data_IF_336903169294
#
_entry.id   IF_336903169294
#
_cell.length_a   1.000
_cell.length_b   1.000
_cell.length_c   1.000
_cell.angle_alpha   90.00
_cell.angle_beta   90.00
_cell.angle_gamma   90.00
#
_symmetry.space_group_name_H-M   'P 1'
#
loop_
_entity.id
_entity.type
_entity.pdbx_description
1 polymer ?
#
# COMPACT_ATOMS: atom_id res chain seq x y z
N UNK A 1 1.07 -44.95 -14.01
CA UNK A 1 0.68 -44.21 -12.70
C UNK A 1 1.07 -42.76 -12.59
N UNK A 2 0.07 -41.86 -12.65
CA UNK A 2 0.33 -40.08 -12.26
C UNK A 2 1.46 -39.83 -10.93
N UNK A 3 2.33 -40.03 -10.89
CA UNK A 3 3.13 -39.52 -9.34
C UNK A 3 1.86 -38.48 -8.87
N UNK A 4 2.15 -37.95 -7.32
CA UNK A 4 1.41 -36.94 -6.19
C UNK A 4 1.76 -35.70 -7.57
N UNK A 5 3.14 -35.44 -7.31
CA UNK A 5 3.99 -34.64 -8.06
C UNK A 5 3.16 -33.69 -9.28
N UNK A 6 3.20 -35.38 -10.35
CA UNK A 6 3.40 -34.62 -11.20
C UNK A 6 1.64 -33.79 -11.78
N UNK A 7 0.41 -34.33 -10.72
CA UNK A 7 -0.83 -34.73 -10.72
C UNK A 7 -0.68 -33.03 -10.18
N UNK A 8 -0.17 -32.51 -8.85
CA UNK A 8 -0.23 -31.26 -8.18
C UNK A 8 0.10 -30.20 -9.72
N UNK A 9 1.75 -30.33 -10.46
CA UNK A 9 2.12 -29.64 -11.62
C UNK A 9 0.69 -29.44 -12.65
N UNK A 10 0.38 -30.21 -13.08
CA UNK A 10 -0.94 -30.27 -13.87
C UNK A 10 -2.36 -29.57 -13.55
N UNK A 11 -2.27 -29.75 -11.98
CA UNK A 11 -3.26 -28.76 -11.58
C UNK A 11 -2.58 -26.88 -11.64
N UNK A 12 -1.67 -26.84 -11.02
CA UNK A 12 -1.14 -25.76 -11.14
C UNK A 12 -1.13 -24.76 -13.11
N UNK A 13 -0.51 -26.04 -13.70
CA UNK A 13 -0.45 -25.40 -15.23
C UNK A 13 -2.22 -25.58 -15.63
N UNK A 14 -3.25 -26.10 -15.48
CA UNK A 14 -4.60 -26.39 -15.55
C UNK A 14 -4.94 -25.13 -14.77
N UNK A 15 -4.76 -24.53 -13.94
CA UNK A 15 -5.38 -23.44 -13.09
C UNK A 15 -4.70 -21.79 -13.76
N UNK A 16 -3.44 -21.95 -14.07
CA UNK A 16 -2.79 -20.81 -14.72
C UNK A 16 -3.17 -20.50 -16.20
N UNK A 17 -3.26 -21.64 -17.00
CA UNK A 17 -4.04 -21.64 -18.48
C UNK A 17 -5.19 -21.01 -18.07
N UNK A 18 -6.54 -21.81 -17.50
CA UNK A 18 -7.67 -21.08 -17.53
C UNK A 18 -8.00 -19.02 -17.16
N UNK A 19 -6.82 -19.05 -16.03
CA UNK A 19 -7.02 -17.94 -15.74
C UNK A 19 -6.02 -16.59 -16.44
N UNK A 20 -5.45 -16.89 -17.30
CA UNK A 20 -4.74 -16.48 -18.58
C UNK A 20 -5.96 -16.49 -19.60
N UNK A 21 -6.64 -17.31 -20.00
CA UNK A 21 -7.72 -17.65 -21.09
C UNK A 21 -8.77 -16.35 -20.64
N UNK A 22 -8.92 -16.12 -19.55
CA UNK A 22 -9.91 -15.04 -18.53
C UNK A 22 -9.13 -14.00 -19.19
N UNK A 23 -8.12 -13.62 -18.95
CA UNK A 23 -7.38 -12.35 -19.50
C UNK A 23 -7.38 -11.84 -20.56
N UNK A 24 -6.91 -13.10 -21.36
CA UNK A 24 -6.86 -12.83 -23.30
C UNK A 24 -8.51 -12.37 -23.88
N UNK A 25 -9.44 -13.22 -23.30
CA UNK A 25 -10.77 -13.13 -24.15
C UNK A 25 -11.04 -11.33 -23.87
N UNK A 26 -10.79 -10.77 -22.69
CA UNK A 26 -11.24 -9.59 -22.85
C UNK A 26 -10.64 -8.19 -23.93
N UNK A 27 -9.32 -8.74 -24.83
CA UNK A 27 -8.86 -8.74 -25.92
C UNK A 27 -10.00 -8.84 -26.95
N UNK A 28 -10.32 -9.57 -27.47
CA UNK A 28 -11.74 -10.24 -28.22
C UNK A 28 -12.97 -9.50 -28.51
N UNK A 29 -13.71 -8.66 -27.06
CA UNK A 29 -14.63 -7.94 -27.35
C UNK A 29 -15.53 -8.45 -27.08
N UNK A 30 -15.58 -9.74 -26.62
CA UNK A 30 -16.97 -10.50 -26.71
C UNK A 30 -17.06 -10.86 -25.10
N UNK A 31 -18.06 -9.64 -24.04
CA UNK A 31 -18.35 -10.06 -23.16
C UNK A 31 -19.05 -11.56 -22.58
N UNK A 32 -19.40 -12.16 -23.34
CA UNK A 32 -20.30 -13.01 -23.17
C UNK A 32 -19.56 -14.72 -22.94
N UNK A 33 -18.51 -14.61 -23.71
CA UNK A 33 -17.10 -15.55 -22.77
C UNK A 33 -16.91 -15.28 -21.88
N UNK A 34 -16.36 -14.22 -21.69
CA UNK A 34 -15.82 -13.48 -20.43
C UNK A 34 -16.40 -14.27 -19.20
N UNK A 35 -17.41 -14.83 -19.11
CA UNK A 35 -18.74 -15.13 -17.95
C UNK A 35 -18.48 -17.08 -17.90
N UNK A 36 -18.54 -17.23 -19.30
CA UNK A 36 -17.96 -18.64 -19.54
C UNK A 36 -16.82 -19.48 -19.37
N UNK A 37 -15.77 -18.51 -19.30
CA UNK A 37 -14.56 -18.81 -18.82
C UNK A 37 -13.83 -18.32 -17.77
N UNK A 38 -14.86 -17.40 -17.06
CA UNK A 38 -14.57 -17.49 -15.07
C UNK A 38 -15.59 -18.50 -14.61
N UNK A 39 -16.72 -18.89 -14.94
CA UNK A 39 -17.84 -20.03 -14.37
C UNK A 39 -16.45 -21.32 -14.90
N UNK A 40 -16.10 -21.60 -16.10
CA UNK A 40 -15.06 -23.01 -16.18
C UNK A 40 -13.83 -22.49 -14.73
N UNK A 41 -13.09 -21.48 -14.50
CA UNK A 41 -12.50 -21.53 -13.62
C UNK A 41 -12.64 -21.70 -12.15
N UNK A 42 -13.60 -20.89 -11.77
CA UNK A 42 -14.51 -21.09 -10.41
C UNK A 42 -15.20 -22.67 -10.34
N UNK A 43 -15.54 -23.31 -11.12
CA UNK A 43 -15.79 -25.02 -11.10
C UNK A 43 -14.29 -25.58 -11.00
N UNK A 44 -13.45 -24.91 -11.94
CA UNK A 44 -12.32 -25.71 -11.65
C UNK A 44 -11.62 -25.62 -10.41
N UNK A 45 -11.21 -24.52 -9.52
CA UNK A 45 -10.74 -23.98 -8.39
C UNK A 45 -11.76 -24.99 -6.89
N UNK A 46 -13.49 -25.22 -7.35
CA UNK A 46 -14.03 -25.82 -6.69
C UNK A 46 -13.63 -27.14 -6.82
N UNK A 47 -13.85 -27.78 -7.85
CA UNK A 47 -13.31 -29.09 -7.97
C UNK A 47 -11.58 -29.98 -7.21
N UNK A 48 -10.82 -28.88 -7.45
CA UNK A 48 -9.29 -29.16 -6.68
C UNK A 48 -9.49 -28.86 -5.35
N UNK A 49 -11.02 -27.76 -4.77
CA UNK A 49 -10.73 -27.63 -3.33
C UNK A 49 -9.54 -26.45 -3.06
N UNK A 50 -9.50 -25.73 -3.81
CA UNK A 50 -8.14 -24.58 -4.02
C UNK A 50 -8.95 -23.34 -3.60
N UNK A 51 -8.38 -22.74 -2.09
CA UNK A 51 -8.77 -21.56 -1.55
C UNK A 51 -8.37 -20.41 -2.63
N UNK A 52 -9.26 -19.32 -3.07
CA UNK A 52 -8.77 -18.45 -4.14
C UNK A 52 -8.54 -17.32 -2.80
N UNK A 53 -7.66 -16.68 -3.18
CA UNK A 53 -7.90 -15.21 -3.06
C UNK A 53 -9.09 -14.09 -2.55
N UNK A 54 -9.46 -13.35 -1.79
CA UNK A 54 -10.55 -12.37 -1.67
C UNK A 54 -10.52 -11.58 -2.85
N UNK A 55 -9.14 -10.94 -3.60
CA UNK A 55 -9.04 -10.09 -4.54
C UNK A 55 -9.45 -10.96 -5.67
N UNK A 56 -9.90 -12.10 -6.06
CA UNK A 56 -10.30 -12.68 -7.02
C UNK A 56 -11.69 -13.66 -6.61
N UNK A 57 -12.21 -13.57 -5.70
CA UNK A 57 -13.33 -14.10 -5.22
C UNK A 57 -14.37 -13.02 -4.82
N UNK A 58 -13.86 -12.28 -4.18
CA UNK A 58 -15.00 -10.96 -3.97
C UNK A 58 -15.72 -10.45 -5.52
N UNK A 59 -16.92 -10.84 -5.27
CA UNK A 59 -18.21 -10.07 -6.13
C UNK A 59 -17.69 -9.11 -6.71
N UNK A 60 -17.91 -8.36 -8.11
CA UNK A 60 -17.70 -7.12 -8.29
C UNK A 60 -16.61 -6.55 -8.30
N UNK A 61 -15.47 -7.06 -7.27
CA UNK A 61 -13.93 -6.35 -7.11
C UNK A 61 -12.88 -6.60 -8.42
N UNK A 62 -13.01 -7.75 -8.95
CA UNK A 62 -11.74 -7.96 -10.01
C UNK A 62 -12.85 -8.26 -11.32
N UNK A 63 -13.55 -8.60 -11.35
CA UNK A 63 -14.73 -9.45 -12.16
C UNK A 63 -15.83 -9.09 -12.21
N UNK A 64 -16.69 -8.14 -13.45
CA UNK A 64 -18.31 -7.89 -13.15
C UNK A 64 -19.10 -8.90 -12.91
N UNK A 65 -19.77 -8.98 -11.84
CA UNK A 65 -20.89 -10.17 -10.91
C UNK A 65 -21.98 -10.01 -12.20
N UNK A 66 -22.12 -9.40 -13.42
CA UNK A 66 -23.53 -9.44 -14.65
C UNK A 66 -22.93 -10.27 -15.17
N UNK A 67 -21.80 -9.52 -16.10
CA UNK A 67 -21.52 -9.98 -17.49
C UNK A 67 -19.75 -10.77 -17.33
N UNK A 68 -18.97 -11.37 -16.07
CA UNK A 68 -17.78 -11.81 -15.87
C UNK A 68 -17.02 -11.26 -16.65
N UNK A 69 -16.73 -10.23 -16.64
CA UNK A 69 -15.43 -9.18 -17.79
C UNK A 69 -14.60 -8.68 -16.73
N UNK A 70 -13.41 -8.80 -16.98
CA UNK A 70 -12.40 -8.41 -16.45
C UNK A 70 -12.71 -7.18 -16.04
N UNK A 71 -12.79 -6.31 -14.69
CA UNK A 71 -13.05 -4.82 -14.74
C UNK A 71 -11.04 -4.32 -14.70
N UNK A 72 -11.21 -3.46 -16.11
CA UNK A 72 -9.83 -2.99 -16.21
C UNK A 72 -10.11 -1.40 -16.14
N UNK A 73 -9.36 -0.66 -15.23
CA UNK A 73 -9.31 0.74 -14.91
C UNK A 73 -8.98 1.37 -16.40
N UNK A 74 -9.79 2.19 -17.00
CA UNK A 74 -9.27 3.32 -17.91
C UNK A 74 -9.58 2.21 -19.60
N UNK A 75 -10.23 1.17 -19.77
CA UNK A 75 -10.87 0.47 -20.63
C UNK A 75 -12.29 -0.32 -20.61
N UNK A 76 -12.66 -0.60 -19.73
CA UNK A 76 -14.02 -1.70 -19.60
C UNK A 76 -14.47 -0.87 -18.25
N UNK A 77 -13.83 -0.20 -17.12
CA UNK A 77 -14.06 0.16 -15.84
C UNK A 77 -14.22 1.77 -15.76
N UNK A 78 -15.25 2.29 -15.70
CA UNK A 78 -15.44 3.82 -15.16
C UNK A 78 -15.22 4.21 -13.63
N UNK A 79 -14.24 4.93 -13.11
CA UNK A 79 -14.50 4.67 -11.64
C UNK A 79 -14.83 6.49 -11.46
N UNK A 80 -16.17 6.49 -10.54
CA UNK A 80 -16.58 7.20 -10.05
C UNK A 80 -16.86 7.79 -8.49
N UNK A 81 -15.79 9.35 -7.79
CA UNK A 81 -16.09 9.15 -6.59
C UNK A 81 -17.49 9.81 -6.39
N UNK A 82 -18.17 9.73 -5.33
CA UNK A 82 -19.60 10.33 -4.65
C UNK A 82 -19.53 11.08 -3.87
N UNK A 83 -19.84 11.70 -2.98
CA UNK A 83 -19.87 12.55 -1.98
C UNK A 83 -21.32 12.31 -2.01
N UNK A 84 -21.68 12.00 -0.84
CA UNK A 84 -23.40 11.94 -0.87
C UNK A 84 -23.23 12.47 0.95
N UNK A 85 -24.29 13.07 1.07
CA UNK A 85 -24.59 13.75 2.74
C UNK A 85 -26.11 13.83 2.81
N UNK A 86 -26.43 13.14 3.75
CA UNK A 86 -26.96 12.32 4.49
C UNK A 86 -28.31 13.84 5.51
N UNK A 87 -29.43 13.35 5.23
CA UNK A 87 -30.03 14.39 6.38
C UNK A 87 -29.83 14.81 7.32
N UNK A 88 -28.79 13.92 8.32
CA UNK A 88 -28.27 14.12 9.25
C UNK A 88 -26.76 14.70 9.33
N UNK A 89 -26.21 15.50 8.45
CA UNK A 89 -24.87 15.90 8.21
C UNK A 89 -24.08 14.63 7.96
N UNK A 90 -23.83 13.60 7.79
CA UNK A 90 -23.18 12.31 7.73
C UNK A 90 -22.80 12.63 6.35
N UNK A 91 -21.60 12.69 5.86
CA UNK A 91 -21.09 13.14 4.65
C UNK A 91 -20.68 11.55 4.39
N UNK A 92 -20.70 10.96 3.72
CA UNK A 92 -20.46 9.92 3.03
C UNK A 92 -19.90 9.25 1.77
N UNK A 93 -18.80 8.77 1.54
CA UNK A 93 -17.69 8.77 0.10
C UNK A 93 -18.13 7.35 -0.54
N UNK A 94 -19.10 7.53 -1.57
CA UNK A 94 -18.83 5.95 -2.20
C UNK A 94 -17.80 6.18 -3.41
N UNK A 95 -16.99 4.86 -3.82
CA UNK A 95 -16.77 5.00 -5.11
C UNK A 95 -17.81 4.11 -5.63
N UNK A 96 -17.84 4.47 -6.98
CA UNK A 96 -18.88 3.86 -7.82
C UNK A 96 -17.85 3.29 -9.02
N UNK A 97 -18.38 2.27 -9.72
CA UNK A 97 -17.90 0.86 -10.50
C UNK A 97 -18.84 1.23 -11.25
N UNK A 98 -18.99 1.09 -12.82
CA UNK A 98 -19.22 1.08 -13.60
C UNK A 98 -18.96 0.49 -14.68
N UNK A 99 -19.47 -0.94 -15.24
CA UNK A 99 -18.83 -1.82 -16.19
C UNK A 99 -19.28 -0.99 -17.14
N UNK A 100 -18.20 -1.00 -18.51
CA UNK A 100 -18.43 -0.87 -19.79
C UNK A 100 -19.12 -1.51 -20.64
N UNK A 101 -18.98 -2.86 -20.45
CA UNK A 101 -19.80 -3.88 -21.66
C UNK A 101 -21.53 -4.15 -20.95
N UNK A 102 -22.07 -4.12 -20.17
CA UNK A 102 -22.86 -4.37 -19.28
C UNK A 102 -23.48 -3.33 -18.52
N UNK A 103 -22.81 -2.09 -18.34
CA UNK A 103 -23.24 -0.77 -17.19
C UNK A 103 -23.89 -1.17 -16.29
N UNK A 104 -23.74 -1.91 -16.12
CA UNK A 104 -24.05 -2.48 -14.20
C UNK A 104 -22.75 -1.65 -13.42
N UNK A 105 -23.64 -0.85 -12.30
CA UNK A 105 -22.85 -0.35 -11.03
C UNK A 105 -22.67 -1.25 -10.10
N UNK A 106 -21.85 -0.54 -9.31
CA UNK A 106 -20.95 -1.17 -7.88
C UNK A 106 -20.82 -0.26 -7.16
N UNK A 107 -20.97 -0.26 -6.04
CA UNK A 107 -20.73 1.04 -5.25
C UNK A 107 -20.01 0.43 -4.11
N UNK A 108 -18.92 0.90 -3.88
CA UNK A 108 -17.78 0.58 -2.49
C UNK A 108 -18.17 1.66 -1.61
N UNK A 109 -18.47 1.37 -0.23
CA UNK A 109 -18.47 2.56 0.81
C UNK A 109 -17.20 2.56 1.41
N UNK A 110 -16.64 3.41 0.83
CA UNK A 110 -15.24 4.14 1.56
C UNK A 110 -14.75 4.51 2.99
N UNK A 111 -15.80 5.73 3.32
CA UNK A 111 -15.24 6.46 4.33
C UNK A 111 -16.86 6.45 5.29
N UNK A 112 -17.26 6.66 6.07
CA UNK A 112 -18.10 7.47 6.72
C UNK A 112 -17.71 8.31 7.67
N UNK A 113 -17.61 9.05 7.01
CA UNK A 113 -17.55 10.76 8.35
C UNK A 113 -18.66 11.14 9.17
N UNK A 114 -18.76 10.48 10.16
CA UNK A 114 -19.67 10.95 11.40
C UNK A 114 -19.84 12.25 11.50
N UNK A 115 -20.38 12.94 11.74
CA UNK A 115 -20.74 14.60 11.75
C UNK A 115 -20.16 14.38 13.21
N UNK A 116 -18.81 15.14 13.61
CA UNK A 116 -18.63 15.57 14.63
C UNK A 116 -19.71 16.44 15.38
N UNK A 117 -20.44 15.65 16.02
CA UNK A 117 -20.81 16.30 17.22
C UNK A 117 -20.21 17.28 18.25
N UNK A 118 -20.37 18.21 18.06
CA UNK A 118 -19.90 18.92 19.19
C UNK A 118 -19.83 19.33 20.43
N UNK A 119 -18.52 18.39 20.67
CA UNK A 119 -18.24 18.05 22.06
C UNK A 119 -18.09 19.50 22.92
N UNK A 120 -19.30 20.16 22.94
CA UNK A 120 -19.60 21.26 23.90
C UNK A 120 -19.74 20.54 25.39
N UNK A 121 -18.44 19.92 25.79
CA UNK A 121 -18.55 19.58 27.01
C UNK A 121 -17.50 19.36 27.02
N UNK A 122 -16.32 20.59 27.41
CA UNK A 122 -15.17 20.34 28.17
C UNK A 122 -15.45 20.03 29.57
N UNK A 123 -15.05 18.77 29.97
CA UNK A 123 -14.66 18.25 31.32
C UNK A 123 -13.42 19.08 31.09
N UNK A 124 -12.98 19.43 32.53
CA UNK A 124 -11.48 20.17 32.61
C UNK A 124 -9.93 18.97 33.01
N UNK A 125 -9.56 19.00 31.35
CA UNK A 125 -7.89 18.39 31.99
C UNK A 125 -7.30 19.30 33.17
N UNK A 126 -6.56 18.44 33.82
CA UNK A 126 -5.73 19.35 34.67
C UNK A 126 -4.77 20.29 34.28
N UNK A 127 -5.00 21.50 34.00
CA UNK A 127 -3.91 22.67 33.97
C UNK A 127 -2.48 22.41 33.99
N UNK A 128 -2.04 22.47 33.22
CA UNK A 128 -0.42 21.99 33.30
C UNK A 128 -0.16 23.70 32.59
N UNK A 129 -0.08 24.23 33.77
CA UNK A 129 0.78 25.65 33.43
C UNK A 129 2.22 25.71 32.53
N UNK A 130 2.17 26.04 30.97
CA UNK A 130 3.47 25.89 30.86
C UNK A 130 3.46 27.39 30.32
N UNK A 131 4.11 28.23 30.86
CA UNK A 131 4.30 29.73 31.02
C UNK A 131 5.20 29.74 29.71
N UNK A 132 4.57 30.37 28.71
CA UNK A 132 5.93 30.21 27.41
C UNK A 132 5.91 31.97 27.75
N UNK A 133 7.67 32.29 27.98
CA UNK A 133 7.52 33.85 27.49
C UNK A 133 7.39 34.18 26.88
N UNK A 134 6.54 35.06 26.61
CA UNK A 134 6.41 36.31 25.25
C UNK A 134 7.19 37.23 25.62
N UNK A 135 7.90 37.85 24.67
CA UNK A 135 8.20 39.09 24.70
C UNK A 135 9.13 39.79 23.23
N UNK A 136 8.53 39.99 22.40
CA UNK A 136 8.44 41.82 22.26
C UNK A 136 9.99 42.28 21.85
N UNK A 137 10.23 42.71 20.54
CA UNK A 137 11.08 43.72 19.95
C UNK A 137 10.56 44.89 20.54
N UNK A 138 11.66 46.27 20.45
CA UNK A 138 13.26 45.65 20.57
C UNK A 138 13.77 47.09 21.24
N UNK A 139 14.62 46.67 22.33
CA UNK A 139 15.80 48.24 22.42
C UNK A 139 17.32 47.82 22.75
N UNK A 140 17.86 49.04 23.12
CA UNK A 140 19.41 48.16 22.49
C UNK A 140 20.32 48.73 23.69
N UNK A 141 21.23 47.55 24.31
CA UNK A 141 22.35 47.74 24.61
C UNK A 141 23.56 46.37 24.93
N UNK A 142 24.88 46.39 24.35
CA UNK A 142 25.73 45.68 24.43
C UNK A 142 25.85 44.62 26.14
N UNK A 143 26.55 43.12 25.44
CA UNK A 143 27.58 42.42 25.56
C UNK A 143 27.53 41.12 24.48
N UNK A 144 28.63 40.88 24.66
CA UNK A 144 29.25 39.52 24.28
C UNK A 144 28.72 38.17 23.81
N UNK A 145 28.75 38.32 22.55
CA UNK A 145 29.30 37.48 21.68
C UNK A 145 29.57 35.72 22.05
N UNK A 146 28.61 35.13 21.97
CA UNK A 146 29.23 33.58 22.31
C UNK A 146 28.39 32.65 20.68
N UNK A 147 29.13 32.79 19.71
CA UNK A 147 28.71 31.80 18.64
C UNK A 147 28.65 30.39 18.34
N UNK A 148 27.84 29.91 17.97
CA UNK A 148 27.37 28.83 17.33
C UNK A 148 28.33 27.60 17.39
N UNK A 149 27.68 26.56 17.76
CA UNK A 149 27.98 25.26 17.07
C UNK A 149 26.67 24.32 16.29
N UNK A 150 25.42 24.58 16.99
CA UNK A 150 24.50 23.25 16.84
C UNK A 150 23.79 23.47 15.11
N UNK A 151 24.04 24.73 14.83
CA UNK A 151 23.44 24.89 13.77
C UNK A 151 24.20 24.90 12.61
N UNK A 152 25.62 24.57 12.69
CA UNK A 152 26.61 24.23 11.79
C UNK A 152 26.62 22.78 11.81
N UNK A 153 26.24 22.02 12.92
CA UNK A 153 26.48 20.54 13.22
C UNK A 153 25.25 20.06 12.43
N UNK A 154 23.81 20.91 12.28
CA UNK A 154 23.05 19.88 11.62
C UNK A 154 22.84 20.23 10.12
N UNK A 155 23.71 21.34 9.91
CA UNK A 155 23.82 21.61 8.47
C UNK A 155 24.91 20.69 7.54
N UNK A 156 25.51 20.39 8.85
CA UNK A 156 26.97 19.16 7.84
C UNK A 156 26.30 17.96 8.28
N UNK A 157 24.99 17.45 9.19
CA UNK A 157 24.92 15.96 9.04
C UNK A 157 23.49 15.96 8.02
N UNK A 158 23.42 17.20 7.61
CA UNK A 158 22.17 16.97 6.26
C UNK A 158 22.82 16.76 4.86
N UNK A 159 24.46 17.61 4.58
CA UNK A 159 25.07 17.21 3.45
C UNK A 159 26.04 15.53 3.66
N UNK A 160 25.85 15.04 4.57
CA UNK A 160 26.43 13.74 4.53
C UNK A 160 25.58 12.80 4.29
N UNK A 161 24.04 12.95 4.39
CA UNK A 161 23.00 11.92 3.80
C UNK A 161 23.22 11.46 2.11
N UNK A 162 24.05 12.26 1.59
CA UNK A 162 24.12 11.68 0.19
C UNK A 162 24.74 10.18 -0.10
N UNK A 163 24.02 9.12 -0.97
CA UNK A 163 24.40 7.89 -1.37
C UNK A 163 26.21 8.33 -1.55
N UNK A 164 26.17 9.10 -2.23
CA UNK A 164 28.26 8.69 -1.92
C UNK A 164 28.71 8.52 -0.97
N UNK A 165 28.33 9.37 0.17
CA UNK A 165 29.10 9.57 1.51
C UNK A 165 28.50 8.39 1.93
N UNK A 166 27.17 7.70 2.00
CA UNK A 166 26.98 6.41 2.53
C UNK A 166 27.70 5.64 2.13
N UNK A 167 28.14 4.97 1.05
CA UNK A 167 29.02 4.31 0.21
C UNK A 167 30.56 4.62 0.36
N UNK A 168 31.15 5.22 0.68
CA UNK A 168 32.43 5.43 1.23
C UNK A 168 32.46 5.17 2.73
N UNK A 169 31.20 5.58 3.45
CA UNK A 169 31.86 5.22 5.22
C UNK A 169 31.40 3.91 5.28
N UNK A 170 30.83 3.09 4.32
CA UNK A 170 30.68 1.64 4.40
C UNK A 170 31.47 1.06 4.50
N UNK A 171 32.84 1.53 3.00
CA UNK A 171 33.62 1.20 2.53
C UNK A 171 34.79 1.09 3.96
N UNK A 172 34.69 2.56 4.66
CA UNK A 172 36.15 2.87 5.88
C UNK A 172 35.36 1.24 6.84
N UNK A 173 34.38 1.17 7.21
CA UNK A 173 33.64 0.46 8.19
C UNK A 173 33.96 -1.43 7.53
N UNK A 174 34.29 -1.54 6.23
CA UNK A 174 34.76 -2.71 5.98
C UNK A 174 36.29 -2.54 5.85
N UNK A 175 36.79 -1.80 5.83
CA UNK A 175 38.77 -2.05 5.72
C UNK A 175 39.03 -2.02 7.45
N UNK A 176 38.06 -1.45 8.35
CA UNK A 176 38.07 -1.17 9.26
C UNK A 176 37.96 -2.32 10.28
N UNK A 177 36.34 -3.54 10.06
CA UNK A 177 36.48 -4.62 10.22
C UNK A 177 37.43 -6.01 9.82
N UNK A 178 38.17 -5.19 8.60
CA UNK A 178 39.35 -5.87 8.05
C UNK A 178 41.05 -5.92 8.67
N UNK A 179 41.01 -5.13 9.61
CA UNK A 179 42.19 -4.52 10.66
C UNK A 179 42.07 -5.83 12.16
N UNK A 180 40.82 -5.81 12.50
CA UNK A 180 40.52 -6.72 13.56
C UNK A 180 40.41 -8.40 13.28
N UNK A 181 40.28 -8.65 11.91
CA UNK A 181 40.64 -10.01 11.83
C UNK A 181 41.58 -10.53 11.50
N UNK A 182 42.77 -10.73 12.09
CA UNK A 182 44.16 -11.10 12.64
C UNK A 182 44.06 -12.53 13.11
N UNK A 183 43.57 -13.67 12.77
CA UNK A 183 43.85 -14.77 13.63
C UNK A 183 45.10 -14.85 13.20
N UNK A 184 45.90 -15.27 13.98
CA UNK A 184 47.59 -15.45 13.73
C UNK A 184 47.26 -17.35 13.86
N UNK A 185 48.14 -18.02 12.57
CA UNK A 185 47.83 -19.47 12.73
C UNK A 185 48.57 -20.14 14.00
N UNK A 186 49.29 -19.81 14.90
CA UNK A 186 49.68 -20.26 16.26
C UNK A 186 48.85 -20.22 17.30
N UNK A 187 47.01 -20.34 17.51
CA UNK A 187 45.92 -20.28 18.05
C UNK A 187 45.73 -21.72 17.91
N UNK A 188 46.13 -22.48 16.67
CA UNK A 188 45.57 -23.64 16.43
C UNK A 188 46.50 -24.77 16.77
N UNK A 189 47.77 -24.81 17.23
CA UNK A 189 48.43 -25.65 18.07
C UNK A 189 48.85 -25.52 19.52
N UNK A 190 48.06 -25.58 19.90
CA UNK A 190 48.16 -25.88 21.52
C UNK A 190 47.01 -26.70 21.90
#
# INVERSE_FOLDING_TARGET
>A
MSGRRDREKFMDRTMAHKYNMIHHVQRLGEPQLSGLYLKNFYNTAKRYRLPLPESIRADNVKFCGNCGCVRIAGYNLTMKLLRETDENGVVTRNLRYQCGHCQSEYNIEVDKTEPKKDASSKEPSPKVDIQWPRQSSPEVNDDKIKKNTTAKERAKKRKQSTLSNLLASKKEKEESKKKNVSLSLMDFMK
#
